data_IF_711541566450
#
_entry.id   IF_711541566450
#
_cell.length_a   1.000
_cell.length_b   1.000
_cell.length_c   1.000
_cell.angle_alpha   90.00
_cell.angle_beta   90.00
_cell.angle_gamma   90.00
#
_symmetry.space_group_name_H-M   'P 1'
#
loop_
_entity.id
_entity.type
_entity.pdbx_description
1 polymer ?
#
# COMPACT_ATOMS: atom_id res chain seq x y z
N UNK A 1 -5.46 -3.23 14.38
CA UNK A 1 -5.10 -2.25 15.68
C UNK A 1 -3.71 -1.82 15.27
N UNK A 2 -3.16 -2.75 16.19
CA UNK A 2 -1.73 -2.44 16.63
C UNK A 2 -0.81 -1.42 15.41
N UNK A 3 -0.91 -2.02 14.53
CA UNK A 3 -0.22 -1.25 13.10
C UNK A 3 -0.58 0.04 12.79
N UNK A 4 -1.88 0.25 12.99
CA UNK A 4 -2.62 1.59 12.80
C UNK A 4 -1.89 2.41 13.52
N UNK A 5 -1.89 2.35 14.96
CA UNK A 5 -1.27 3.05 15.69
C UNK A 5 0.20 3.21 15.78
N UNK A 6 0.74 2.08 15.31
CA UNK A 6 2.09 2.23 15.11
C UNK A 6 2.69 3.52 13.72
N UNK A 7 1.24 3.41 12.81
CA UNK A 7 1.54 4.44 11.41
C UNK A 7 0.84 5.17 12.04
N UNK A 8 0.29 6.01 13.14
CA UNK A 8 -0.17 7.20 13.87
C UNK A 8 0.86 7.56 14.72
N UNK A 9 1.72 7.01 15.48
CA UNK A 9 2.53 7.13 16.45
C UNK A 9 3.97 8.05 15.23
N UNK A 10 4.01 6.69 14.12
CA UNK A 10 5.36 7.03 13.28
C UNK A 10 5.04 8.89 12.72
N UNK A 11 3.71 8.62 12.19
CA UNK A 11 3.17 10.07 11.18
C UNK A 11 3.26 11.11 12.39
N UNK A 12 3.08 11.17 13.83
CA UNK A 12 3.00 12.35 14.61
C UNK A 12 4.52 12.50 14.94
N UNK A 13 5.26 11.32 14.91
CA UNK A 13 6.62 11.58 15.37
C UNK A 13 7.46 12.36 14.51
N UNK A 14 6.86 12.10 12.86
CA UNK A 14 7.55 12.78 11.81
C UNK A 14 6.84 13.86 12.00
N UNK A 15 5.77 14.51 11.95
CA UNK A 15 5.62 15.93 12.43
C UNK A 15 5.96 16.54 13.57
N UNK A 16 6.20 15.72 14.51
CA UNK A 16 7.32 16.73 15.97
C UNK A 16 8.04 16.56 15.82
N UNK A 17 8.61 15.81 14.99
CA UNK A 17 10.48 15.68 15.16
C UNK A 17 11.14 16.24 14.19
N UNK A 18 10.57 15.53 12.65
CA UNK A 18 11.29 15.93 11.13
C UNK A 18 10.71 17.30 11.46
N UNK A 19 11.95 18.18 10.82
CA UNK A 19 12.19 19.50 10.28
C UNK A 19 11.24 19.30 8.99
N UNK A 20 10.16 20.07 8.56
CA UNK A 20 9.34 20.35 7.40
C UNK A 20 10.76 20.53 6.53
N UNK A 21 10.79 19.42 5.50
CA UNK A 21 11.48 19.71 3.98
C UNK A 21 13.34 18.69 4.48
N UNK A 22 13.00 17.78 5.83
CA UNK A 22 14.42 17.16 6.55
C UNK A 22 14.52 15.34 5.41
N UNK A 23 13.33 15.15 5.21
CA UNK A 23 13.24 14.01 3.77
C UNK A 23 13.10 14.55 2.56
N UNK A 24 12.86 15.58 2.61
CA UNK A 24 13.28 16.17 0.90
C UNK A 24 14.40 16.39 0.81
N UNK A 25 15.35 16.59 1.74
CA UNK A 25 16.55 16.92 1.40
C UNK A 25 17.10 15.53 1.72
N UNK A 26 17.10 14.70 2.04
CA UNK A 26 17.32 13.06 1.96
C UNK A 26 17.07 12.27 0.45
N UNK A 27 16.19 12.74 0.13
CA UNK A 27 15.90 12.18 -1.18
C UNK A 27 16.50 13.35 -2.50
N UNK A 28 16.60 12.29 -3.68
CA UNK A 28 17.10 13.22 -5.10
C UNK A 28 16.43 14.36 -5.70
N UNK A 29 17.10 15.21 -5.50
CA UNK A 29 16.62 16.29 -6.63
C UNK A 29 15.57 15.93 -7.86
N UNK A 30 16.14 15.05 -8.32
CA UNK A 30 15.55 14.31 -9.42
C UNK A 30 13.73 13.68 -9.65
N UNK A 31 12.65 13.93 -10.16
CA UNK A 31 11.95 13.12 -9.56
C UNK A 31 11.88 11.86 -9.91
N UNK A 32 12.48 11.80 -11.17
CA UNK A 32 12.76 10.31 -11.77
C UNK A 32 13.34 9.22 -10.74
N UNK A 33 14.59 9.86 -9.66
CA UNK A 33 15.39 9.44 -8.87
C UNK A 33 14.80 9.49 -7.45
N UNK A 34 14.10 10.52 -7.33
CA UNK A 34 13.29 10.61 -6.14
C UNK A 34 12.49 9.18 -5.98
N UNK A 35 11.49 8.71 -6.99
CA UNK A 35 10.46 7.53 -7.18
C UNK A 35 11.01 6.46 -6.16
N UNK A 36 12.27 6.04 -6.95
CA UNK A 36 13.14 4.41 -6.73
C UNK A 36 13.74 4.32 -5.40
N UNK A 37 14.05 5.92 -4.89
CA UNK A 37 14.62 6.03 -3.83
C UNK A 37 13.88 6.10 -2.44
N UNK A 38 11.98 6.56 -2.83
CA UNK A 38 11.42 6.35 -1.62
C UNK A 38 10.54 5.42 -1.75
N UNK A 39 10.77 4.68 -2.36
CA UNK A 39 10.25 2.99 -2.88
C UNK A 39 11.18 2.17 -1.92
N UNK A 40 12.41 2.40 -2.06
CA UNK A 40 13.07 1.56 -1.36
C UNK A 40 13.38 2.02 0.23
N UNK A 41 13.16 3.54 0.72
CA UNK A 41 13.26 3.55 1.78
C UNK A 41 11.98 2.88 2.77
N UNK A 42 10.63 2.68 1.68
CA UNK A 42 9.51 2.06 1.95
C UNK A 42 9.55 0.63 2.61
N UNK A 43 11.18 0.21 2.65
CA UNK A 43 11.76 -1.26 3.18
C UNK A 43 11.81 -0.95 4.39
N UNK A 44 12.70 -0.20 4.86
CA UNK A 44 12.87 0.36 6.31
C UNK A 44 12.07 0.84 6.92
N UNK A 45 10.63 0.81 6.83
CA UNK A 45 9.86 1.55 7.70
C UNK A 45 8.34 0.09 7.94
N UNK A 46 8.79 0.05 9.13
CA UNK A 46 7.45 -1.36 9.60
C UNK A 46 5.98 -0.59 9.72
N UNK A 47 5.40 -0.53 8.67
CA UNK A 47 3.95 0.00 8.09
C UNK A 47 2.90 -1.07 7.80
N UNK A 48 2.08 -0.99 8.26
CA UNK A 48 0.61 -1.38 7.42
C UNK A 48 -0.05 -0.19 6.28
N UNK A 49 -0.96 -0.66 5.55
CA UNK A 49 -1.35 0.21 4.75
C UNK A 49 -1.99 1.36 4.89
N UNK A 50 -2.85 1.27 6.32
CA UNK A 50 -3.56 2.03 6.61
C UNK A 50 -2.69 3.31 7.48
N UNK A 51 -1.16 2.96 7.72
CA UNK A 51 -0.57 4.00 8.22
C UNK A 51 0.31 4.74 7.44
N UNK A 52 0.33 4.22 6.23
CA UNK A 52 1.40 4.79 5.20
C UNK A 52 0.89 5.74 4.44
N UNK A 53 -0.86 6.28 4.38
CA UNK A 53 -1.92 7.06 3.31
C UNK A 53 -1.58 8.40 4.41
N UNK A 54 -1.15 8.69 5.68
CA UNK A 54 -1.18 9.72 6.39
C UNK A 54 0.22 10.02 6.47
N UNK A 55 1.17 9.30 6.53
CA UNK A 55 2.52 9.38 6.21
C UNK A 55 2.85 9.99 4.90
N UNK A 56 2.66 9.11 3.82
CA UNK A 56 2.34 10.06 2.40
C UNK A 56 1.92 11.48 2.06
N UNK A 57 1.19 11.49 2.28
CA UNK A 57 0.17 13.02 2.84
C UNK A 57 1.00 13.49 3.33
N UNK A 58 1.75 13.48 4.02
CA UNK A 58 2.66 14.78 4.68
C UNK A 58 4.10 14.63 3.83
N UNK A 59 4.87 13.33 3.47
CA UNK A 59 5.42 13.48 2.63
C UNK A 59 5.49 14.63 1.53
N UNK A 60 4.28 14.23 1.06
CA UNK A 60 3.72 15.48 -0.20
C UNK A 60 3.79 16.98 0.33
N UNK A 61 3.07 17.08 1.91
CA UNK A 61 3.16 18.43 2.16
C UNK A 61 4.41 18.89 2.78
N UNK A 62 5.09 18.03 3.01
CA UNK A 62 6.78 18.30 3.61
C UNK A 62 7.64 18.78 2.20
N UNK A 63 7.10 18.27 0.80
CA UNK A 63 8.00 19.19 -0.56
C UNK A 63 7.94 18.13 -1.29
N UNK A 64 7.82 16.56 -0.71
CA UNK A 64 8.24 15.61 -2.12
C UNK A 64 7.24 15.33 -2.68
N UNK A 65 7.97 14.77 -4.16
CA UNK A 65 7.04 15.13 -5.73
C UNK A 65 5.86 14.15 -5.05
N UNK A 66 4.91 14.23 -5.26
CA UNK A 66 3.03 13.27 -5.17
C UNK A 66 4.23 12.04 -5.60
N UNK A 67 4.39 11.48 -6.99
CA UNK A 67 5.42 10.50 -7.43
C UNK A 67 5.91 9.67 -6.65
N UNK A 68 6.83 10.66 -5.96
CA UNK A 68 7.53 9.63 -5.06
C UNK A 68 7.16 9.28 -3.33
N UNK A 69 6.51 10.01 -3.34
CA UNK A 69 5.09 9.97 -1.71
C UNK A 69 4.12 8.58 -1.79
N UNK A 70 3.62 8.27 -3.38
CA UNK A 70 2.93 7.52 -3.93
C UNK A 70 3.79 6.09 -4.16
N UNK A 71 4.85 6.29 -4.29
CA UNK A 71 6.06 5.26 -4.51
C UNK A 71 5.98 4.56 -3.24
N UNK A 72 6.56 5.22 -2.21
CA UNK A 72 6.57 5.33 -0.75
C UNK A 72 5.50 4.46 0.03
N UNK A 73 3.93 5.37 -0.59
CA UNK A 73 2.92 4.65 0.06
C UNK A 73 2.84 3.32 -0.49
N UNK A 74 2.46 2.90 -1.35
CA UNK A 74 2.46 1.50 -2.12
C UNK A 74 3.67 0.56 -1.64
N UNK A 75 5.11 0.96 -1.83
CA UNK A 75 6.06 -0.08 -1.12
C UNK A 75 5.82 -0.49 0.69
N UNK A 76 5.85 0.35 1.30
CA UNK A 76 5.73 0.52 2.64
C UNK A 76 4.74 -0.93 3.41
N UNK A 77 4.05 -0.80 3.25
CA UNK A 77 2.76 -1.94 2.80
C UNK A 77 3.77 -3.22 2.69
N UNK A 78 3.93 -3.71 1.19
CA UNK A 78 4.26 -4.75 0.36
C UNK A 78 5.16 -5.17 0.89
N UNK A 79 6.04 -4.69 1.03
CA UNK A 79 8.00 -4.83 1.53
C UNK A 79 8.13 -4.83 2.49
N UNK A 80 7.63 -4.54 3.43
CA UNK A 80 7.92 -4.71 5.15
C UNK A 80 8.65 -5.77 5.74
N UNK A 81 9.92 -5.93 6.28
CA UNK A 81 10.32 -6.69 6.79
C UNK A 81 9.08 -8.06 7.86
N UNK A 82 8.15 -7.29 8.24
CA UNK A 82 7.11 -8.33 8.79
C UNK A 82 6.28 -9.25 7.64
N UNK A 83 5.97 -8.27 6.87
CA UNK A 83 5.09 -9.18 5.98
C UNK A 83 6.10 -10.04 4.77
N UNK A 84 7.34 -9.90 4.69
CA UNK A 84 8.23 -10.74 3.97
C UNK A 84 8.53 -11.82 4.98
N UNK A 85 8.68 -12.02 6.40
CA UNK A 85 8.92 -12.95 7.34
C UNK A 85 7.33 -13.84 7.28
N UNK A 86 6.24 -12.92 7.34
CA UNK A 86 5.41 -13.59 6.75
C UNK A 86 4.65 -14.73 5.94
N UNK A 87 5.47 -13.93 4.67
CA UNK A 87 5.65 -14.87 3.22
C UNK A 87 6.75 -15.69 3.70
N UNK A 88 8.14 -15.47 4.03
CA UNK A 88 8.74 -16.67 4.29
C UNK A 88 8.39 -18.17 5.15
N UNK A 89 7.74 -17.67 6.24
CA UNK A 89 6.47 -18.61 7.41
C UNK A 89 5.57 -19.19 6.58
N UNK A 90 4.79 -18.77 5.68
CA UNK A 90 3.39 -19.01 5.24
C UNK A 90 3.77 -19.96 3.70
N UNK A 91 5.05 -19.67 3.07
CA UNK A 91 5.50 -20.28 1.91
C UNK A 91 7.09 -21.32 2.02
N UNK A 92 6.47 -22.38 3.07
CA UNK A 92 8.29 -23.04 3.36
C UNK A 92 8.91 -23.65 2.45
N UNK A 93 9.82 -23.65 2.48
CA UNK A 93 10.72 -24.29 1.35
C UNK A 93 11.07 -23.66 0.39
N UNK A 94 10.30 -22.30 0.17
CA UNK A 94 10.05 -21.52 -1.37
C UNK A 94 10.76 -20.15 -1.32
N UNK A 95 11.87 -19.67 -0.74
CA UNK A 95 12.63 -18.79 -1.10
C UNK A 95 11.97 -17.99 -2.45
N UNK A 96 11.90 -18.14 -3.08
CA UNK A 96 11.91 -17.86 -4.66
C UNK A 96 10.63 -17.26 -4.67
N UNK A 97 9.59 -17.02 -3.76
CA UNK A 97 8.39 -16.64 -3.95
C UNK A 97 8.54 -15.37 -3.12
N UNK A 98 9.33 -15.40 -1.66
CA UNK A 98 9.88 -13.94 -1.04
C UNK A 98 10.43 -12.93 -1.64
N UNK A 99 11.38 -13.56 -2.73
CA UNK A 99 12.43 -12.95 -4.09
C UNK A 99 11.17 -12.25 -4.40
N UNK A 100 10.46 -13.39 -5.19
CA UNK A 100 9.44 -12.47 -6.16
C UNK A 100 8.21 -11.37 -5.45
N UNK A 101 8.35 -11.74 -4.44
CA UNK A 101 7.00 -10.66 -3.68
C UNK A 101 7.99 -9.34 -3.81
N UNK A 102 9.06 -9.74 -2.78
CA UNK A 102 10.01 -8.13 -2.82
C UNK A 102 10.19 -7.30 -4.07
N UNK A 103 10.52 -7.78 -5.27
CA UNK A 103 10.50 -7.45 -6.74
C UNK A 103 9.72 -7.27 -7.36
N UNK A 104 8.58 -7.73 -7.74
CA UNK A 104 7.19 -7.68 -7.57
C UNK A 104 6.31 -6.22 -7.25
N UNK A 105 6.41 -6.50 -5.91
CA UNK A 105 6.34 -5.11 -5.14
C UNK A 105 7.09 -3.55 -5.45
N UNK A 106 8.21 -4.03 -5.61
CA UNK A 106 9.19 -3.20 -5.52
C UNK A 106 9.32 -2.24 -7.13
N UNK A 107 9.16 -3.53 -8.01
CA UNK A 107 8.60 -2.89 -9.50
C UNK A 107 7.65 -2.28 -9.94
N UNK A 108 6.26 -3.03 -8.88
CA UNK A 108 5.42 -2.10 -9.17
C UNK A 108 4.72 -1.04 -8.56
N UNK A 109 5.66 -0.68 -7.24
CA UNK A 109 5.80 1.06 -6.73
C UNK A 109 6.41 1.67 -7.14
N UNK A 110 7.68 1.41 -8.05
CA UNK A 110 8.20 2.02 -8.33
C UNK A 110 8.02 2.68 -10.20
N UNK A 111 6.98 1.63 -11.21
CA UNK A 111 6.35 1.42 -12.33
C UNK A 111 5.37 2.38 -11.95
N UNK A 112 4.11 2.46 -10.64
CA UNK A 112 2.90 3.42 -10.59
C UNK A 112 3.99 4.80 -10.28
N UNK A 113 4.53 5.02 -9.58
CA UNK A 113 5.54 6.53 -8.96
C UNK A 113 5.76 6.91 -10.67
N UNK A 114 6.70 6.19 -11.10
CA UNK A 114 7.38 6.73 -12.49
C UNK A 114 5.69 7.18 -13.38
N UNK A 115 5.17 6.53 -13.76
CA UNK A 115 3.73 6.62 -14.40
C UNK A 115 3.23 7.61 -14.10
N UNK A 116 3.07 8.05 -12.45
CA UNK A 116 2.42 8.94 -12.22
C UNK A 116 2.90 10.62 -12.33
N UNK A 117 4.43 10.43 -12.53
CA UNK A 117 4.78 11.51 -13.03
C UNK A 117 5.01 12.10 -14.51
N UNK A 118 4.17 11.18 -15.09
CA UNK A 118 3.74 11.42 -16.70
C UNK A 118 2.25 11.43 -17.20
N UNK A 119 1.14 10.29 -16.25
CA UNK A 119 -0.37 10.23 -16.40
C UNK A 119 -0.91 11.02 -15.02
N UNK A 120 0.00 11.23 -13.93
CA UNK A 120 -0.25 12.02 -12.63
C UNK A 120 -1.20 13.31 -13.18
N UNK A 121 -2.31 13.43 -11.95
CA UNK A 121 -2.87 14.73 -11.73
C UNK A 121 -2.61 15.13 -10.22
N UNK A 122 -1.69 16.25 -10.33
CA UNK A 122 -1.05 16.48 -8.49
C UNK A 122 -2.47 17.47 -7.79
N UNK A 123 -3.00 18.33 -8.65
CA UNK A 123 -4.04 18.88 -8.29
C UNK A 123 -5.23 18.01 -8.25
N UNK A 124 -5.30 16.40 -8.33
CA UNK A 124 -5.99 15.97 -7.37
C UNK A 124 -5.54 15.46 -6.05
N UNK A 125 -4.08 15.41 -5.66
CA UNK A 125 -3.49 15.29 -5.03
C UNK A 125 -3.52 16.25 -3.36
N UNK A 126 -5.42 16.35 -3.30
CA UNK A 126 -5.28 17.98 -2.59
C UNK A 126 -5.63 17.23 -0.63
N UNK A 127 -4.33 17.16 -0.03
CA UNK A 127 -4.42 17.00 1.35
C UNK A 127 -5.96 17.73 2.03
N UNK A 128 -6.77 16.52 2.14
CA UNK A 128 -7.91 17.03 3.18
C UNK A 128 -7.75 18.30 4.24
N UNK A 129 -7.73 19.24 3.94
CA UNK A 129 -7.46 20.58 4.53
C UNK A 129 -5.92 20.69 5.13
N UNK A 130 -5.17 21.15 4.97
CA UNK A 130 -3.93 21.82 6.31
C UNK A 130 -3.96 21.59 7.38
N UNK A 131 -4.42 20.78 8.29
CA UNK A 131 -4.58 20.79 9.55
C UNK A 131 -2.98 21.20 10.21
N UNK A 132 -3.24 22.68 11.16
CA UNK A 132 -2.19 22.87 11.45
C UNK A 132 -1.80 22.39 12.93
N UNK A 133 -0.84 21.68 13.26
CA UNK A 133 -1.17 21.25 14.97
C UNK A 133 -0.90 22.89 15.85
N UNK A 134 -1.86 22.95 17.06
CA UNK A 134 -1.51 23.63 17.66
C UNK A 134 -0.55 23.88 18.49
N UNK A 135 -0.17 25.44 18.47
CA UNK A 135 1.11 25.68 19.12
C UNK A 135 1.29 25.35 20.64
N UNK A 136 2.28 24.86 20.70
CA UNK A 136 2.85 24.03 22.17
C UNK A 136 4.37 23.22 21.99
N UNK A 137 4.62 22.83 23.37
CA UNK A 137 5.21 22.10 23.68
C UNK A 137 5.63 20.66 22.69
N UNK A 138 6.79 20.15 21.88
CA UNK A 138 7.04 18.80 21.32
C UNK A 138 5.86 17.77 21.30
N UNK A 139 5.51 17.74 22.42
CA UNK A 139 4.57 16.49 22.83
C UNK A 139 3.44 16.62 22.62
N UNK A 140 3.08 17.83 23.27
CA UNK A 140 1.46 18.45 22.53
C UNK A 140 1.00 18.54 21.03
N UNK A 141 2.17 18.83 20.18
CA UNK A 141 2.40 18.82 19.13
C UNK A 141 2.16 17.33 18.37
N UNK A 142 2.75 16.17 18.95
CA UNK A 142 2.49 15.08 18.73
C UNK A 142 1.40 14.36 19.26
N UNK A 143 0.98 14.31 20.31
CA UNK A 143 -0.41 13.85 20.84
C UNK A 143 -1.59 14.26 19.66
N UNK A 144 -1.52 15.77 19.44
CA UNK A 144 -2.55 15.89 18.48
C UNK A 144 -2.56 15.89 17.30
N UNK A 145 -1.52 15.67 16.51
CA UNK A 145 -1.11 15.18 15.36
C UNK A 145 -1.50 13.90 15.51
N UNK A 146 -1.19 12.70 16.43
CA UNK A 146 -1.48 11.65 16.15
C UNK A 146 -2.75 11.33 16.54
N UNK A 147 -3.44 12.56 17.09
CA UNK A 147 -4.94 11.82 17.79
C UNK A 147 -5.61 12.09 16.44
N UNK A 148 -5.51 13.61 15.21
CA UNK A 148 -5.93 13.62 14.63
C UNK A 148 -6.01 12.55 13.00
N UNK A 149 -4.65 12.26 12.88
CA UNK A 149 -4.22 11.40 12.05
C UNK A 149 -4.84 9.62 12.47
N UNK A 150 -5.00 9.31 13.41
CA UNK A 150 -5.66 8.17 14.65
C UNK A 150 -7.39 8.13 14.03
N UNK A 151 -8.28 9.66 14.48
CA UNK A 151 -9.19 9.67 14.42
C UNK A 151 -10.08 9.55 12.93
N UNK A 152 -9.32 10.70 12.12
CA UNK A 152 -9.39 10.10 10.05
C UNK A 152 -8.88 9.33 9.71
N UNK A 153 -8.09 8.59 10.25
CA UNK A 153 -7.77 7.51 9.61
C UNK A 153 -8.59 6.26 9.94
N UNK A 154 -8.65 6.32 11.14
CA UNK A 154 -9.82 5.21 12.36
C UNK A 154 -11.15 5.49 11.37
N UNK A 155 -11.88 6.30 10.96
CA UNK A 155 -13.54 6.58 10.82
C UNK A 155 -13.64 5.53 9.36
N UNK A 156 -12.49 5.96 8.63
CA UNK A 156 -12.35 5.68 7.06
C UNK A 156 -11.95 4.11 6.84
N UNK A 157 -11.41 3.52 8.06
CA UNK A 157 -11.01 2.66 7.91
C UNK A 157 -12.29 1.28 8.63
N UNK A 158 -13.08 2.43 9.50
CA UNK A 158 -14.31 1.03 9.68
C UNK A 158 -15.00 1.42 8.83
N UNK A 159 -15.22 2.14 8.31
CA UNK A 159 -16.23 2.18 6.94
C UNK A 159 -15.94 1.04 5.82
N UNK A 160 -14.27 0.81 5.49
CA UNK A 160 -13.77 0.06 4.53
C UNK A 160 -13.67 -1.22 4.98
N UNK A 161 -13.61 -1.72 6.20
CA UNK A 161 -13.59 -3.01 6.70
C UNK A 161 -15.07 -3.76 7.19
N UNK A 162 -15.97 -2.42 7.40
CA UNK A 162 -17.36 -2.89 7.17
C UNK A 162 -17.59 -3.47 5.93
N UNK A 163 -17.55 -2.88 4.65
CA UNK A 163 -17.65 -2.70 3.59
C UNK A 163 -16.89 -4.43 2.92
N UNK A 164 -15.55 -3.98 3.34
CA UNK A 164 -14.76 -5.64 2.95
C UNK A 164 -15.15 -6.43 3.46
N UNK A 165 -15.91 -6.49 4.73
CA UNK A 165 -16.33 -7.46 5.62
C UNK A 165 -18.04 -8.17 4.88
N UNK A 166 -18.32 -7.13 4.77
CA UNK A 166 -19.71 -7.44 3.85
C UNK A 166 -19.48 -8.55 2.61
N UNK A 167 -18.21 -7.55 1.77
CA UNK A 167 -18.38 -7.97 0.73
C UNK A 167 -17.58 -9.47 0.79
N UNK A 168 -17.07 -9.76 1.79
CA UNK A 168 -16.51 -11.12 1.99
C UNK A 168 -17.14 -12.14 2.26
N UNK A 169 -18.35 -12.00 3.00
CA UNK A 169 -19.50 -13.07 3.54
C UNK A 169 -20.45 -13.14 2.62
N UNK A 170 -20.47 -12.06 1.21
CA UNK A 170 -21.05 -12.48 0.20
C UNK A 170 -20.59 -12.84 -0.83
N UNK A 171 -19.33 -13.11 -1.01
CA UNK A 171 -18.53 -14.15 -2.20
C UNK A 171 -18.59 -15.56 -1.65
N UNK A 172 -19.18 -16.44 -2.48
CA UNK A 172 -19.28 -17.52 -2.07
C UNK A 172 -18.02 -17.92 -2.43
N UNK A 173 -17.10 -19.05 -2.39
CA UNK A 173 -15.83 -20.38 -2.10
C UNK A 173 -16.16 -20.76 -4.06
N UNK A 174 -17.21 -20.98 -3.73
CA UNK A 174 -17.37 -21.60 -5.51
C UNK A 174 -17.05 -20.65 -6.43
N UNK A 175 -17.38 -19.65 -6.56
CA UNK A 175 -17.05 -18.25 -7.76
C UNK A 175 -15.42 -18.71 -7.94
N UNK A 176 -14.75 -18.52 -6.85
CA UNK A 176 -13.36 -18.62 -6.39
C UNK A 176 -12.46 -19.94 -7.50
N UNK A 177 -13.65 -21.25 -6.80
CA UNK A 177 -12.89 -22.52 -7.38
C UNK A 177 -13.32 -23.03 -8.61
N UNK A 178 -14.37 -22.15 -9.11
CA UNK A 178 -14.39 -21.85 -10.91
C UNK A 178 -13.40 -21.54 -11.83
N UNK A 179 -12.49 -20.03 -11.09
CA UNK A 179 -11.79 -19.23 -11.84
C UNK A 179 -10.13 -19.89 -11.85
N UNK A 180 -10.04 -20.95 -10.81
CA UNK A 180 -9.06 -21.68 -10.81
C UNK A 180 -8.17 -22.34 -12.05
N UNK A 181 -9.08 -22.68 -12.83
CA UNK A 181 -8.98 -23.75 -13.84
C UNK A 181 -8.83 -22.81 -15.15
N UNK A 182 -9.04 -21.63 -15.58
CA UNK A 182 -9.09 -20.40 -16.38
C UNK A 182 -7.73 -20.16 -16.85
N UNK A 183 -6.61 -20.78 -16.43
CA UNK A 183 -5.04 -20.39 -17.50
C UNK A 183 -4.52 -19.40 -16.92
N UNK A 184 -4.16 -18.51 -17.99
CA UNK A 184 -3.53 -16.93 -17.78
C UNK A 184 -4.64 -15.80 -16.95
N UNK A 185 -6.20 -16.11 -16.99
CA UNK A 185 -6.72 -15.46 -16.35
C UNK A 185 -6.70 -15.46 -15.02
N UNK A 186 -6.65 -16.55 -14.27
CA UNK A 186 -6.20 -16.89 -12.79
C UNK A 186 -5.64 -15.96 -12.34
N UNK A 187 -4.61 -15.26 -12.74
CA UNK A 187 -4.16 -13.92 -12.06
C UNK A 187 -4.62 -12.86 -11.92
N UNK A 188 -5.21 -12.85 -13.22
CA UNK A 188 -6.42 -11.23 -13.20
C UNK A 188 -7.51 -11.73 -11.81
N UNK A 189 -8.10 -12.70 -11.89
CA UNK A 189 -9.39 -13.15 -11.07
C UNK A 189 -8.29 -12.99 -9.27
N UNK A 190 -7.42 -13.53 -9.28
CA UNK A 190 -6.82 -13.82 -8.02
C UNK A 190 -6.23 -12.11 -7.45
N UNK A 191 -5.89 -11.66 -8.31
CA UNK A 191 -5.90 -10.06 -8.34
C UNK A 191 -6.83 -9.34 -7.90
N UNK A 192 -8.02 -9.50 -9.09
CA UNK A 192 -9.36 -9.07 -8.12
C UNK A 192 -10.05 -9.22 -6.66
N UNK A 193 -9.77 -10.50 -6.73
CA UNK A 193 -9.95 -11.31 -5.33
C UNK A 193 -8.95 -10.55 -4.35
N UNK A 194 -8.33 -10.35 -4.69
CA UNK A 194 -6.82 -9.65 -3.75
C UNK A 194 -7.99 -8.49 -3.14
N UNK A 195 -8.12 -7.77 -4.33
CA UNK A 195 -9.08 -6.18 -4.05
C UNK A 195 -10.17 -6.01 -2.87
N UNK A 196 -10.98 -6.92 -2.91
CA UNK A 196 -12.42 -7.60 -2.52
C UNK A 196 -11.94 -8.00 -0.95
N UNK A 197 -10.85 -9.15 -0.91
CA UNK A 197 -10.72 -9.76 0.44
C UNK A 197 -9.43 -9.65 1.06
N UNK A 198 -8.85 -8.72 0.74
CA UNK A 198 -6.90 -8.28 1.30
C UNK A 198 -7.73 -7.58 2.88
N UNK A 199 -7.05 -8.39 3.81
CA UNK A 199 -7.88 -7.92 4.79
C UNK A 199 -6.63 -7.25 5.84
N UNK A 200 -5.55 -7.77 5.92
CA UNK A 200 -4.09 -7.05 6.56
C UNK A 200 -2.80 -7.81 5.54
N UNK A 201 -2.01 -7.05 4.65
CA UNK A 201 -0.78 -7.40 4.33
C UNK A 201 -0.19 -8.81 4.81
N UNK A 202 0.15 -9.35 5.90
CA UNK A 202 0.76 -10.15 6.62
C UNK A 202 -0.40 -11.56 6.09
N UNK A 203 -1.63 -11.19 6.66
CA UNK A 203 -2.58 -12.10 6.55
C UNK A 203 -2.83 -13.07 5.34
N UNK A 204 -2.80 -11.77 4.40
CA UNK A 204 -2.22 -12.09 2.95
C UNK A 204 -1.25 -13.17 2.48
N UNK A 205 -0.51 -12.96 3.18
CA UNK A 205 0.43 -14.26 3.00
C UNK A 205 -0.11 -15.77 3.08
N UNK A 206 -1.05 -16.04 4.02
CA UNK A 206 -1.70 -17.30 4.92
C UNK A 206 -2.27 -17.69 3.81
N UNK A 207 -3.23 -16.82 3.84
CA UNK A 207 -4.35 -16.84 2.60
C UNK A 207 -4.14 -17.40 0.98
N UNK A 208 -2.98 -16.50 0.65
CA UNK A 208 -2.48 -17.35 -0.91
C UNK A 208 -1.58 -18.65 -0.70
N UNK A 209 -0.77 -18.98 0.67
CA UNK A 209 -0.40 -20.07 0.62
C UNK A 209 -1.31 -21.14 0.57
N UNK A 210 -2.67 -21.11 1.07
CA UNK A 210 -3.90 -21.60 1.54
C UNK A 210 -4.72 -22.07 -0.31
N UNK A 211 -4.18 -21.28 -0.83
CA UNK A 211 -4.89 -21.48 -2.65
C UNK A 211 -4.07 -22.11 -3.04
N UNK A 212 -3.54 -23.53 -2.75
CA UNK A 212 -2.86 -24.70 -3.88
C UNK A 212 -3.04 -24.68 -4.67
N UNK A 213 -4.69 -24.69 -5.15
CA UNK A 213 -4.80 -24.94 -6.65
C UNK A 213 -4.54 -23.68 -7.64
N UNK A 214 -4.09 -22.66 -7.38
CA UNK A 214 -3.78 -21.70 -8.28
C UNK A 214 -2.14 -21.95 -8.57
N UNK A 215 -1.86 -21.17 -9.57
CA UNK A 215 -0.15 -21.09 -9.90
C UNK A 215 0.02 -20.00 -8.60
N UNK A 216 1.66 -19.96 -8.45
CA UNK A 216 2.36 -19.34 -7.89
C UNK A 216 2.47 -18.08 -8.10
N UNK A 217 2.35 -17.46 -9.44
CA UNK A 217 1.96 -16.39 -9.86
C UNK A 217 0.53 -15.73 -9.58
N UNK A 218 -0.24 -16.70 -9.87
CA UNK A 218 -1.51 -16.31 -9.92
C UNK A 218 -1.62 -15.37 -7.72
N UNK A 219 -0.45 -16.34 -7.21
CA UNK A 219 -0.66 -16.00 -5.83
C UNK A 219 -0.12 -14.57 -5.46
N UNK A 220 1.33 -15.00 -6.86
CA UNK A 220 2.08 -13.60 -5.91
C UNK A 220 1.12 -12.37 -6.91
N UNK A 221 0.54 -12.31 -7.49
CA UNK A 221 -0.13 -11.17 -7.86
C UNK A 221 -1.24 -10.97 -6.91
N UNK A 222 -2.21 -12.07 -6.05
CA UNK A 222 -2.43 -11.85 -4.60
C UNK A 222 -2.02 -10.87 -3.60
N UNK A 223 -0.57 -11.16 -3.27
CA UNK A 223 0.24 -10.59 -2.62
C UNK A 223 0.78 -9.59 -2.92
N UNK A 224 0.85 -9.03 -3.90
CA UNK A 224 1.57 -7.62 -4.78
C UNK A 224 0.03 -6.88 -4.70
N UNK A 225 -0.95 -7.50 -4.97
CA UNK A 225 -1.74 -6.74 -5.52
C UNK A 225 -2.79 -5.51 -4.20
N UNK A 226 -2.79 -6.78 -2.85
CA UNK A 226 -3.59 -6.67 -2.19
C UNK A 226 -3.06 -5.78 -1.16
N UNK A 227 -1.67 -5.08 -0.71
CA UNK A 227 -1.55 -4.15 0.23
C UNK A 227 -1.10 -3.04 -1.21
N UNK A 228 -1.11 -2.59 -2.08
CA UNK A 228 -1.32 -1.77 -3.08
C UNK A 228 -2.60 -1.24 -3.56
N UNK A 229 -3.55 -2.12 -3.52
CA UNK A 229 -4.99 -1.85 -3.75
C UNK A 229 -6.04 -2.53 -3.22
N UNK A 230 -6.81 -2.33 -2.02
CA UNK A 230 -7.52 -2.70 -1.40
C UNK A 230 -9.10 -1.68 -1.31
N UNK A 231 -10.57 -2.32 -0.94
CA UNK A 231 -11.54 -1.63 -0.60
C UNK A 231 -11.05 -0.53 -0.02
N UNK A 232 -10.70 -1.03 1.71
CA UNK A 232 -10.33 0.05 2.66
C UNK A 232 -9.32 0.92 2.58
N UNK A 233 -8.49 0.17 1.30
CA UNK A 233 -7.50 1.53 0.82
C UNK A 233 -7.89 2.40 0.17
N UNK A 234 -8.40 2.32 -0.92
CA UNK A 234 -9.24 3.03 -1.36
C UNK A 234 -10.57 4.03 -1.46
N UNK A 235 -10.88 3.47 0.26
CA UNK A 235 -11.94 4.50 1.07
C UNK A 235 -10.88 5.24 1.57
N UNK A 236 -9.72 4.77 2.10
CA UNK A 236 -8.77 6.06 3.54
C UNK A 236 -8.02 6.88 1.97
N UNK A 237 -7.79 6.59 0.79
CA UNK A 237 -7.29 7.45 0.06
C UNK A 237 -7.83 8.52 -0.53
N UNK A 238 -9.67 8.10 -0.76
CA UNK A 238 -10.61 8.90 -1.04
C UNK A 238 -11.05 10.05 0.18
N UNK A 239 -10.72 9.61 0.70
CA UNK A 239 -10.31 10.40 2.31
C UNK A 239 -9.96 11.44 2.80
N UNK A 240 -8.67 10.63 2.25
CA UNK A 240 -7.63 11.54 2.89
C UNK A 240 -6.78 12.63 1.28
N UNK A 241 -6.99 12.45 0.39
CA UNK A 241 -6.92 12.76 -0.36
C UNK A 241 -7.99 13.33 -1.61
N UNK A 242 -8.55 12.73 -2.52
CA UNK A 242 -9.69 13.18 -2.83
C UNK A 242 -10.37 11.58 -3.69
N UNK A 243 -11.67 11.73 -3.67
CA UNK A 243 -12.28 10.88 -4.19
C UNK A 243 -12.22 10.52 -5.91
N UNK A 244 -11.77 11.68 -6.41
CA UNK A 244 -10.96 11.58 -7.90
C UNK A 244 -10.10 10.98 -8.20
N UNK A 245 -9.08 11.61 -7.15
CA UNK A 245 -7.77 10.84 -7.09
C UNK A 245 -7.48 8.90 -6.81
N UNK A 246 -8.44 8.68 -5.93
CA UNK A 246 -8.28 7.61 -5.70
C UNK A 246 -9.31 6.26 -6.67
N UNK A 247 -10.18 7.28 -7.47
CA UNK A 247 -10.84 6.14 -8.90
C UNK A 247 -9.82 5.90 -10.03
N UNK A 248 -8.63 7.08 -10.01
CA UNK A 248 -7.66 7.47 -11.03
C UNK A 248 -6.48 6.27 -10.30
N UNK A 249 -6.25 6.39 -9.16
CA UNK A 249 -5.05 5.65 -9.01
C UNK A 249 -5.39 4.36 -8.51
N UNK A 250 -6.43 3.85 -7.92
CA UNK A 250 -6.67 2.34 -7.81
C UNK A 250 -6.57 1.46 -9.18
N UNK A 251 -7.43 1.83 -10.60
CA UNK A 251 -6.65 1.32 -11.57
C UNK A 251 -5.65 1.02 -12.30
N UNK A 252 -4.69 2.20 -12.47
CA UNK A 252 -3.59 2.33 -12.53
C UNK A 252 -2.47 1.52 -11.67
N UNK A 253 -3.09 1.47 -10.14
CA UNK A 253 -1.70 0.64 -9.58
C UNK A 253 -2.44 -0.83 -9.71
N UNK A 254 -3.64 -1.11 -9.96
CA UNK A 254 -3.65 -2.73 -10.02
C UNK A 254 -3.24 -3.18 -11.08
N UNK A 255 -3.56 -2.45 -12.60
CA UNK A 255 -2.95 -2.97 -13.58
C UNK A 255 -1.32 -2.81 -13.80
N UNK A 256 -0.70 -1.71 -13.02
CA UNK A 256 0.79 -2.09 -13.07
C UNK A 256 1.26 -2.97 -11.96
N UNK A 257 0.72 -3.44 -10.73
CA UNK A 257 0.99 -4.46 -9.81
C UNK A 257 0.88 -5.70 -10.20
N UNK A 258 -0.59 -6.02 -10.98
CA UNK A 258 -0.73 -7.33 -11.89
C UNK A 258 0.65 -7.70 -12.95
N UNK A 259 0.90 -6.24 -13.90
CA UNK A 259 1.80 -6.58 -14.25
C UNK A 259 3.30 -7.15 -14.14
N UNK A 260 3.82 -6.31 -13.23
CA UNK A 260 5.10 -6.41 -12.07
C UNK A 260 4.59 -7.80 -11.44
N UNK A 261 3.75 -8.38 -11.50
CA UNK A 261 3.71 -9.64 -10.53
C UNK A 261 3.64 -10.80 -11.59
N UNK A 262 3.34 -10.49 -12.75
CA UNK A 262 2.73 -11.53 -13.66
C UNK A 262 4.55 -11.33 -14.32
N UNK A 263 5.24 -10.64 -15.13
CA UNK A 263 6.54 -10.16 -15.41
C UNK A 263 7.63 -10.98 -14.24
N UNK A 264 7.44 -10.98 -12.60
CA UNK A 264 8.27 -11.18 -12.27
C UNK A 264 8.14 -12.85 -11.42
N UNK A 265 6.97 -12.91 -11.71
CA UNK A 265 6.40 -14.33 -11.56
C UNK A 265 6.64 -15.43 -12.68
N UNK A 266 6.55 -15.19 -14.05
CA UNK A 266 7.21 -15.74 -15.24
C UNK A 266 8.69 -16.04 -15.11
N UNK A 267 9.67 -14.97 -14.38
CA UNK A 267 11.21 -15.39 -14.09
C UNK A 267 11.34 -16.10 -13.35
N UNK A 268 10.54 -16.10 -12.17
CA UNK A 268 11.33 -16.64 -10.90
C UNK A 268 10.87 -17.71 -10.74
N UNK A 269 9.30 -18.00 -10.75
CA UNK A 269 8.19 -18.85 -10.24
C UNK A 269 7.95 -19.99 -11.14
#
# INVERSE_FOLDING_TARGET
MPFLVLGVTVSGAIAAFVPPGAIARLLPRRPALAVPAAATAGVALPGCECGSVPVAGRLVAAGVTPAAALAFLLSAPAINPIVLTATAVAFPGRPAIVLARLLASLLASIGVGLLWLVVGRDDLLRPARRWEPPEGSRTRRFLASAQHDFLQAGGFLVIGAGAAATLQTLVPRRVVDSLAHAGPLSVLALGLLAVLLALCSEADAFVAAGLKEFSLTARLAFLVVGPMVDVKLIALQAGTFSPRFAWRFAPLTFVVALASAAVVGWWLL
#
